data_IF_185576285111
#
_entry.id   IF_185576285111
#
_cell.length_a   1.000
_cell.length_b   1.000
_cell.length_c   1.000
_cell.angle_alpha   90.00
_cell.angle_beta   90.00
_cell.angle_gamma   90.00
#
_symmetry.space_group_name_H-M   'P 1'
#
loop_
_entity.id
_entity.type
_entity.pdbx_description
1 polymer ?
#
# COMPACT_ATOMS: atom_id res chain seq x y z
N UNK A 1 19.25 27.79 -56.70
CA UNK A 1 18.72 28.02 -55.27
C UNK A 1 17.56 26.99 -56.06
N UNK A 2 17.36 25.82 -56.40
CA UNK A 2 16.05 24.69 -57.01
C UNK A 2 15.74 23.93 -56.15
N UNK A 3 16.66 23.33 -55.11
CA UNK A 3 16.23 22.48 -54.21
C UNK A 3 14.91 22.59 -53.19
N UNK A 4 14.98 24.03 -52.64
CA UNK A 4 14.22 24.19 -51.85
C UNK A 4 12.73 24.00 -51.81
N UNK A 5 12.42 24.73 -53.24
CA UNK A 5 11.08 24.66 -53.66
C UNK A 5 9.92 23.43 -53.94
N UNK A 6 10.99 22.13 -54.20
CA UNK A 6 10.01 20.65 -54.38
C UNK A 6 10.01 20.19 -52.79
N UNK A 7 10.83 20.34 -51.39
CA UNK A 7 10.67 19.87 -50.50
C UNK A 7 9.21 20.64 -50.00
N UNK A 8 9.17 21.90 -50.21
CA UNK A 8 8.68 23.04 -49.45
C UNK A 8 6.42 22.70 -49.68
N UNK A 9 6.42 22.18 -51.17
CA UNK A 9 5.44 21.96 -52.20
C UNK A 9 4.69 19.95 -51.30
N UNK A 10 6.03 19.32 -50.89
CA UNK A 10 5.91 17.84 -50.49
C UNK A 10 5.21 18.07 -48.78
N UNK A 11 5.50 18.96 -48.13
CA UNK A 11 5.18 19.06 -47.07
C UNK A 11 3.88 20.10 -46.81
N UNK A 12 3.58 20.51 -47.66
CA UNK A 12 2.37 20.94 -47.54
C UNK A 12 0.93 20.43 -48.07
N UNK A 13 1.54 19.46 -49.14
CA UNK A 13 0.25 18.56 -49.91
C UNK A 13 0.17 17.68 -48.57
N UNK A 14 1.28 17.16 -47.60
CA UNK A 14 1.03 16.21 -46.55
C UNK A 14 -0.05 16.71 -45.65
N UNK A 15 0.35 17.86 -45.28
CA UNK A 15 -0.53 18.52 -44.12
C UNK A 15 -2.24 18.72 -44.61
N UNK A 16 -2.15 19.29 -45.85
CA UNK A 16 -3.48 19.10 -46.24
C UNK A 16 -4.41 17.95 -46.75
N UNK A 17 -3.71 16.89 -46.65
CA UNK A 17 -4.24 15.87 -46.91
C UNK A 17 -4.70 15.45 -45.51
N UNK A 18 -3.65 15.33 -44.65
CA UNK A 18 -4.23 14.93 -43.46
C UNK A 18 -5.16 16.32 -42.52
N UNK A 19 -5.35 17.59 -42.79
CA UNK A 19 -6.46 17.96 -42.33
C UNK A 19 -8.14 17.42 -43.12
N UNK A 20 -8.03 16.94 -44.01
CA UNK A 20 -9.33 16.51 -45.04
C UNK A 20 -9.61 15.05 -44.03
N UNK A 21 -8.56 14.34 -43.46
CA UNK A 21 -9.52 13.18 -42.85
C UNK A 21 -9.39 13.07 -41.79
N UNK A 22 -8.81 14.43 -41.03
CA UNK A 22 -9.40 14.39 -39.54
C UNK A 22 -10.76 15.43 -39.36
N UNK A 23 -10.61 16.03 -40.32
CA UNK A 23 -12.23 16.83 -40.01
C UNK A 23 -13.31 15.72 -40.44
N UNK A 24 -13.08 14.49 -41.74
CA UNK A 24 -13.92 13.57 -42.27
C UNK A 24 -14.13 12.42 -41.04
N UNK A 25 -13.08 12.29 -40.14
CA UNK A 25 -13.36 11.24 -38.69
C UNK A 25 -14.09 12.45 -37.96
N UNK A 26 -14.26 13.46 -37.73
CA UNK A 26 -14.76 14.21 -36.53
C UNK A 26 -16.30 14.12 -36.56
N UNK A 27 -16.04 14.50 -38.12
CA UNK A 27 -17.93 14.22 -38.80
C UNK A 27 -18.59 13.40 -38.38
N UNK A 28 -17.71 12.32 -38.63
CA UNK A 28 -18.51 10.76 -38.40
C UNK A 28 -18.62 10.20 -36.73
N UNK A 29 -17.95 10.76 -36.05
CA UNK A 29 -18.15 10.35 -34.82
C UNK A 29 -19.66 11.85 -34.42
N UNK A 30 -19.59 12.40 -34.71
CA UNK A 30 -20.32 13.92 -34.30
C UNK A 30 -22.16 13.11 -34.75
N UNK A 31 -21.69 12.38 -35.97
CA UNK A 31 -23.15 11.66 -36.10
C UNK A 31 -23.41 10.24 -35.85
N UNK A 32 -22.37 10.01 -35.18
CA UNK A 32 -22.43 8.55 -34.37
C UNK A 32 -22.83 8.73 -33.16
N UNK A 33 -22.25 10.31 -32.22
CA UNK A 33 -22.76 10.09 -30.88
C UNK A 33 -24.57 10.68 -31.01
N UNK A 34 -25.13 12.02 -31.83
CA UNK A 34 -26.57 12.08 -32.24
C UNK A 34 -27.70 10.90 -32.58
N UNK A 35 -27.25 9.69 -32.69
CA UNK A 35 -27.96 8.73 -33.39
C UNK A 35 -28.36 7.51 -31.98
N UNK A 36 -27.95 7.58 -30.79
CA UNK A 36 -27.59 6.74 -29.70
C UNK A 36 -28.40 7.29 -28.27
N UNK A 37 -28.99 8.45 -28.78
CA UNK A 37 -29.67 9.44 -27.81
C UNK A 37 -31.33 8.98 -27.37
N UNK A 38 -31.83 8.00 -28.02
CA UNK A 38 -33.06 7.55 -27.85
C UNK A 38 -34.05 6.41 -26.72
N UNK A 39 -32.41 5.86 -26.33
CA UNK A 39 -32.87 4.54 -25.65
C UNK A 39 -31.73 3.90 -24.93
N UNK A 40 -31.24 4.73 -24.26
CA UNK A 40 -30.43 4.82 -23.07
C UNK A 40 -30.72 4.72 -21.41
N UNK A 41 -31.75 3.80 -21.05
CA UNK A 41 -32.74 3.50 -20.00
C UNK A 41 -31.36 4.01 -18.74
N UNK A 42 -31.62 5.21 -18.43
CA UNK A 42 -30.44 5.43 -17.44
C UNK A 42 -30.49 4.38 -16.14
N UNK A 43 -31.61 3.49 -16.00
CA UNK A 43 -31.96 2.53 -14.93
C UNK A 43 -30.81 1.32 -14.53
N UNK A 44 -30.08 0.91 -15.87
CA UNK A 44 -28.90 0.59 -16.08
C UNK A 44 -27.75 0.52 -15.93
N UNK A 45 -27.43 1.64 -15.72
CA UNK A 45 -25.79 2.55 -15.75
C UNK A 45 -25.01 2.08 -14.29
N UNK A 46 -24.08 1.53 -14.30
CA UNK A 46 -23.70 1.25 -12.80
C UNK A 46 -22.94 2.28 -12.20
N UNK A 47 -23.98 2.35 -10.76
CA UNK A 47 -23.26 3.13 -9.90
C UNK A 47 -21.49 3.34 -9.33
N UNK A 48 -20.84 3.69 -10.11
CA UNK A 48 -19.46 3.94 -9.18
C UNK A 48 -19.10 4.40 -8.39
N UNK A 49 -19.99 4.74 -7.25
CA UNK A 49 -19.82 5.48 -6.30
C UNK A 49 -18.60 4.55 -5.22
N UNK A 50 -18.83 3.67 -4.93
CA UNK A 50 -17.85 2.39 -3.91
C UNK A 50 -17.44 1.29 -4.35
N UNK A 51 -16.52 0.96 -4.53
CA UNK A 51 -16.94 -0.40 -4.76
C UNK A 51 -17.53 -1.32 -3.79
N UNK A 52 -18.04 -2.37 -3.96
CA UNK A 52 -18.93 -3.47 -3.14
C UNK A 52 -17.93 -4.54 -3.21
N UNK A 53 -17.00 -5.08 -3.58
CA UNK A 53 -16.17 -6.12 -3.22
C UNK A 53 -15.07 -5.39 -2.26
N UNK A 54 -14.97 -4.39 -1.61
CA UNK A 54 -14.01 -3.96 -0.74
C UNK A 54 -14.09 -4.60 0.18
N UNK A 55 -13.16 -5.40 0.71
CA UNK A 55 -12.55 -5.86 2.08
C UNK A 55 -11.85 -4.69 2.94
N UNK A 56 -12.84 -4.87 4.24
CA UNK A 56 -12.36 -4.62 5.46
C UNK A 56 -10.96 -4.19 5.77
N UNK A 57 -10.09 -3.21 5.96
CA UNK A 57 -8.90 -2.94 6.58
C UNK A 57 -8.81 -3.70 7.87
N UNK A 58 -7.89 -4.93 7.69
CA UNK A 58 -7.24 -5.10 8.75
C UNK A 58 -6.93 -4.19 9.48
N UNK A 59 -7.12 -4.48 11.06
CA UNK A 59 -6.38 -3.81 11.92
C UNK A 59 -5.20 -4.51 12.79
N UNK A 60 -4.39 -3.77 13.46
CA UNK A 60 -2.91 -4.20 14.05
C UNK A 60 -3.36 -4.59 15.57
N UNK A 61 -3.30 -6.00 16.03
CA UNK A 61 -3.51 -6.70 17.81
C UNK A 61 -3.43 -5.49 18.38
N UNK A 62 -2.59 -4.30 18.80
CA UNK A 62 -2.49 -2.97 19.80
C UNK A 62 -3.42 -2.14 19.65
N UNK A 63 -4.51 -2.16 18.21
CA UNK A 63 -5.12 -1.28 17.67
C UNK A 63 -6.29 -1.45 18.16
N UNK A 64 -6.16 -2.97 17.63
CA UNK A 64 -7.81 -3.33 18.15
C UNK A 64 -8.03 -3.36 19.89
N UNK A 65 -7.14 -3.69 20.36
CA UNK A 65 -7.14 -3.90 21.97
C UNK A 65 -6.70 -2.77 22.48
N UNK A 66 -6.77 -1.32 21.77
CA UNK A 66 -6.40 0.04 21.99
C UNK A 66 -5.34 0.13 23.45
N UNK A 67 -4.41 -0.83 23.45
CA UNK A 67 -3.30 -0.81 24.26
C UNK A 67 -2.20 0.20 23.83
N UNK A 68 -1.40 0.78 24.49
CA UNK A 68 -0.06 1.77 24.24
C UNK A 68 1.11 0.82 25.25
N UNK A 69 2.08 1.19 24.46
CA UNK A 69 3.02 0.09 25.01
C UNK A 69 3.71 1.52 25.78
N UNK A 70 4.35 0.62 27.29
CA UNK A 70 5.27 1.59 27.88
C UNK A 70 6.16 1.06 28.42
N UNK A 71 7.22 1.69 28.60
CA UNK A 71 8.37 0.96 29.02
C UNK A 71 8.71 0.44 30.45
N UNK A 72 7.72 0.56 31.02
CA UNK A 72 7.65 -0.15 32.67
C UNK A 72 6.52 -1.80 32.33
N UNK A 73 6.36 -1.66 31.13
CA UNK A 73 5.60 -3.17 30.81
C UNK A 73 6.59 -3.68 30.39
N UNK A 74 7.22 -4.45 31.34
CA UNK A 74 8.19 -5.38 30.88
C UNK A 74 8.01 -6.29 30.08
N UNK A 75 6.22 -6.92 30.64
CA UNK A 75 5.94 -8.10 30.56
C UNK A 75 5.31 -8.59 29.24
N UNK A 76 4.62 -6.93 28.56
CA UNK A 76 4.26 -6.51 27.07
C UNK A 76 5.68 -6.93 26.14
N UNK A 77 6.43 -5.82 26.67
CA UNK A 77 7.57 -5.66 25.80
C UNK A 77 8.45 -7.47 25.80
N UNK A 78 8.53 -7.75 26.34
CA UNK A 78 9.08 -9.66 26.23
C UNK A 78 8.57 -10.29 25.28
N UNK A 79 7.08 -9.70 25.05
CA UNK A 79 7.02 -10.69 23.79
C UNK A 79 7.25 -10.22 22.69
N UNK A 80 7.52 -9.27 22.17
CA UNK A 80 8.45 -8.79 20.70
C UNK A 80 9.84 -8.97 20.88
N UNK A 81 10.29 -9.91 21.47
CA UNK A 81 11.56 -10.08 21.77
C UNK A 81 11.61 -11.60 21.52
N UNK A 82 12.45 -11.92 20.95
CA UNK A 82 13.26 -12.85 20.52
C UNK A 82 13.97 -14.19 21.81
N UNK A 83 13.26 -15.10 21.98
CA UNK A 83 13.59 -15.90 23.51
C UNK A 83 15.36 -16.34 23.84
N UNK A 84 15.56 -16.45 22.59
CA UNK A 84 17.30 -16.90 23.18
C UNK A 84 18.09 -15.81 22.50
N UNK A 85 18.16 -15.25 21.56
CA UNK A 85 18.64 -14.08 21.31
C UNK A 85 18.41 -12.22 21.53
N UNK A 86 17.10 -12.54 22.36
CA UNK A 86 17.13 -10.86 22.62
C UNK A 86 16.79 -10.02 21.37
N UNK A 87 16.46 -10.34 20.01
CA UNK A 87 16.36 -10.04 19.29
C UNK A 87 15.14 -9.51 18.89
N UNK A 88 14.87 -8.04 18.50
CA UNK A 88 13.17 -7.01 18.71
C UNK A 88 12.60 -7.82 16.75
N UNK A 89 11.54 -8.78 16.88
CA UNK A 89 10.95 -8.84 16.01
C UNK A 89 10.41 -7.80 14.80
N UNK A 90 10.74 -8.14 13.92
CA UNK A 90 10.47 -6.52 12.97
C UNK A 90 8.89 -6.83 12.09
N UNK A 91 8.78 -5.84 11.75
CA UNK A 91 6.86 -5.92 11.48
C UNK A 91 6.23 -7.05 10.48
N UNK A 92 7.35 -8.22 9.53
CA UNK A 92 6.92 -9.08 9.36
C UNK A 92 6.22 -10.26 9.67
N UNK A 93 6.88 -10.07 10.98
CA UNK A 93 6.58 -11.17 11.79
C UNK A 93 5.33 -10.69 12.68
N UNK A 94 5.28 -9.43 13.50
CA UNK A 94 4.48 -8.77 14.77
C UNK A 94 3.43 -8.32 13.49
N UNK A 95 3.13 -8.27 12.79
CA UNK A 95 2.39 -7.66 11.96
C UNK A 95 1.66 -6.12 12.35
N UNK A 96 2.71 -5.10 13.22
CA UNK A 96 1.72 -4.25 13.61
C UNK A 96 2.13 -3.29 12.46
N UNK A 97 0.92 -2.19 12.52
CA UNK A 97 1.17 -1.16 12.02
C UNK A 97 2.68 -0.25 12.12
N UNK A 98 3.08 0.33 11.16
CA UNK A 98 4.01 1.12 10.88
C UNK A 98 4.48 2.09 12.39
N UNK A 99 3.48 2.75 12.78
CA UNK A 99 3.90 3.49 14.18
C UNK A 99 3.74 2.96 15.54
N UNK A 100 2.81 1.69 15.56
CA UNK A 100 2.89 1.31 16.35
C UNK A 100 4.24 0.38 16.90
N UNK A 101 4.81 -0.43 15.73
CA UNK A 101 6.03 -0.80 15.74
C UNK A 101 6.99 -0.19 16.61
N UNK A 102 7.93 1.23 15.83
CA UNK A 102 8.50 2.31 16.44
C UNK A 102 8.21 2.41 17.26
N UNK A 103 7.63 2.57 18.02
CA UNK A 103 6.76 2.69 19.72
C UNK A 103 7.06 1.95 19.93
N UNK A 104 7.25 0.58 19.96
CA UNK A 104 7.25 -0.74 21.17
C UNK A 104 9.17 -0.82 20.71
N UNK A 105 9.12 -0.34 19.19
CA UNK A 105 10.82 -0.39 19.35
C UNK A 105 11.45 0.87 20.54
N UNK A 106 11.33 2.38 20.10
CA UNK A 106 11.30 3.06 21.60
C UNK A 106 11.18 2.43 22.43
N UNK A 107 10.35 2.09 23.16
CA UNK A 107 9.80 1.67 24.14
C UNK A 107 10.70 0.17 25.13
N UNK A 108 11.15 -0.47 23.94
CA UNK A 108 11.92 -1.75 24.65
C UNK A 108 13.91 -1.10 24.63
N UNK A 109 14.03 -0.06 23.43
CA UNK A 109 14.98 0.49 24.11
C UNK A 109 14.99 1.14 25.40
N UNK A 110 13.54 1.72 25.62
CA UNK A 110 14.12 2.44 26.82
C UNK A 110 14.03 1.80 27.70
N UNK A 111 13.29 0.52 27.98
CA UNK A 111 13.07 -0.32 29.21
C UNK A 111 14.64 -1.13 29.21
N UNK A 112 15.40 -1.65 27.91
CA UNK A 112 16.78 -1.66 27.95
C UNK A 112 17.95 -1.03 28.83
N UNK A 113 17.87 0.11 28.55
CA UNK A 113 18.73 1.18 29.09
C UNK A 113 18.34 1.48 30.55
N UNK A 114 16.93 1.60 31.08
CA UNK A 114 16.69 1.99 32.14
C UNK A 114 16.72 0.38 33.06
N UNK A 115 17.74 -0.67 32.70
CA UNK A 115 18.06 -1.90 33.12
C UNK A 115 16.43 -2.67 33.51
N UNK A 116 15.50 -2.23 33.02
CA UNK A 116 14.19 -3.35 33.19
C UNK A 116 13.98 -4.15 32.53
N UNK A 117 15.03 -4.55 31.48
CA UNK A 117 14.76 -5.92 30.27
C UNK A 117 16.02 -6.02 30.01
N UNK A 118 16.19 -7.35 29.52
CA UNK A 118 17.67 -7.88 29.16
C UNK A 118 17.72 -7.68 27.44
N UNK A 119 19.03 -7.13 27.06
CA UNK A 119 19.71 -7.18 26.28
C UNK A 119 19.97 -8.20 24.83
N UNK A 120 20.27 -9.58 25.97
CA UNK A 120 20.94 -10.50 24.74
C UNK A 120 19.52 -11.60 25.04
N UNK A 121 18.97 -11.48 25.94
CA UNK A 121 17.87 -13.08 26.32
C UNK A 121 16.71 -12.61 26.92
N UNK A 122 16.08 -13.16 27.14
CA UNK A 122 14.53 -12.50 27.75
C UNK A 122 14.47 -12.78 28.79
N UNK A 123 13.65 -12.29 29.66
CA UNK A 123 13.50 -12.89 31.40
C UNK A 123 12.66 -13.86 31.28
N UNK A 124 13.47 -15.36 32.10
CA UNK A 124 12.87 -16.10 32.34
C UNK A 124 11.72 -16.52 32.87
N UNK A 125 11.12 -15.64 33.66
CA UNK A 125 9.90 -15.23 34.01
C UNK A 125 8.66 -15.00 32.69
N UNK A 126 9.25 -14.64 31.86
CA UNK A 126 8.07 -14.43 30.35
C UNK A 126 8.58 -15.20 29.42
N UNK A 127 9.16 -16.36 29.70
CA UNK A 127 9.42 -16.94 28.50
C UNK A 127 8.04 -18.13 28.29
N UNK A 128 7.52 -18.29 29.48
CA UNK A 128 6.32 -19.50 29.48
C UNK A 128 4.65 -18.66 28.56
N UNK A 129 4.75 -17.38 28.83
CA UNK A 129 3.64 -16.66 28.20
C UNK A 129 3.02 -17.00 26.72
N UNK A 130 1.71 -17.28 26.84
CA UNK A 130 1.27 -17.76 25.61
C UNK A 130 2.21 -16.58 23.89
N UNK A 131 2.27 -17.12 23.55
CA UNK A 131 3.23 -16.31 22.29
C UNK A 131 1.62 -15.29 21.19
N UNK A 132 2.16 -14.01 21.19
CA UNK A 132 1.48 -13.36 20.52
C UNK A 132 1.76 -14.00 18.46
N UNK A 133 2.62 -14.16 18.43
CA UNK A 133 3.07 -14.23 17.21
C UNK A 133 3.98 -15.24 16.77
N UNK A 134 3.76 -16.31 15.75
CA UNK A 134 4.64 -17.21 15.42
C UNK A 134 5.83 -16.70 15.04
N UNK A 135 7.54 -16.93 14.97
CA UNK A 135 7.98 -16.15 14.51
C UNK A 135 8.78 -17.05 13.26
N UNK A 136 8.39 -18.50 13.24
CA UNK A 136 8.74 -19.55 11.76
C UNK A 136 7.61 -19.13 10.71
N UNK A 137 6.80 -18.56 10.78
CA UNK A 137 5.77 -18.14 10.01
C UNK A 137 5.32 -16.59 10.02
N UNK A 138 6.21 -16.02 9.12
CA UNK A 138 5.87 -14.78 9.06
C UNK A 138 4.74 -14.53 8.09
N UNK A 139 3.99 -13.60 7.99
CA UNK A 139 2.86 -12.57 7.43
C UNK A 139 3.73 -12.11 5.87
N UNK A 140 4.94 -11.63 5.73
CA UNK A 140 5.51 -11.67 4.50
C UNK A 140 6.86 -12.58 4.59
N UNK A 141 6.97 -13.28 3.94
CA UNK A 141 8.52 -13.82 3.58
C UNK A 141 9.43 -12.95 3.47
N UNK A 142 10.51 -13.76 3.87
CA UNK A 142 11.84 -12.62 4.43
C UNK A 142 12.35 -12.71 2.84
N UNK A 143 13.51 -11.58 2.28
CA UNK A 143 13.76 -11.13 0.84
C UNK A 143 14.68 -11.85 0.19
N UNK A 144 15.41 -12.95 1.53
CA UNK A 144 16.28 -13.83 1.00
C UNK A 144 15.89 -15.62 1.71
#
# INVERSE_FOLDING_TARGET
MILNYCFRKVVENCVKSREQYFNRFVANISNQVLKNEEFLTEEDMPDLDTNPYMKEKQQCLLCRLNIQPDFKNVRLLSQFQSRYTGRIYGRHITGLCKSKQEKVEKEILKAQNAGLMGYFTKNPRYVNDPPLFDPNRPLRPHKY
#
